data_IF_522738129022
#
_entry.id   IF_522738129022
#
_cell.length_a   1.000
_cell.length_b   1.000
_cell.length_c   1.000
_cell.angle_alpha   90.00
_cell.angle_beta   90.00
_cell.angle_gamma   90.00
#
_symmetry.space_group_name_H-M   'P 1'
#
loop_
_entity.id
_entity.type
_entity.pdbx_description
1 polymer ?
#
# COMPACT_ATOMS: atom_id res chain seq x y z
N UNK A 1 23.09 -2.95 -24.56
CA UNK A 1 21.84 -0.91 -24.90
C UNK A 1 20.76 -2.10 -24.25
N UNK A 2 20.09 -0.50 -23.06
CA UNK A 2 18.72 -0.91 -22.38
C UNK A 2 18.07 -1.37 -23.28
N UNK A 3 17.05 -2.42 -23.52
CA UNK A 3 16.04 -2.38 -24.32
C UNK A 3 14.93 -1.51 -23.80
N UNK A 4 14.38 -0.63 -24.26
CA UNK A 4 13.29 0.27 -24.28
C UNK A 4 11.97 -0.61 -24.49
N UNK A 5 11.28 -1.60 -23.79
CA UNK A 5 10.14 -1.60 -24.08
C UNK A 5 9.29 -0.54 -24.10
N UNK A 6 9.15 -0.14 -25.25
CA UNK A 6 7.97 0.74 -25.59
C UNK A 6 6.44 -0.20 -25.14
N UNK A 7 6.15 0.26 -23.78
CA UNK A 7 4.48 -0.19 -23.57
C UNK A 7 3.64 0.92 -24.24
N UNK A 8 2.75 0.62 -25.09
CA UNK A 8 2.08 1.98 -25.62
C UNK A 8 1.01 1.70 -24.22
N UNK A 9 1.30 3.31 -24.14
CA UNK A 9 0.08 4.03 -23.32
C UNK A 9 -0.77 4.58 -24.29
N UNK A 10 -1.85 3.53 -24.87
CA UNK A 10 -3.31 3.53 -25.24
C UNK A 10 -3.41 5.40 -24.95
N UNK A 11 -3.78 5.91 -25.27
CA UNK A 11 -4.75 7.07 -25.05
C UNK A 11 -6.23 6.96 -25.59
N UNK A 12 -6.92 6.80 -23.91
CA UNK A 12 -8.31 6.61 -23.84
C UNK A 12 -8.94 7.99 -24.53
N UNK A 13 -9.17 7.68 -26.11
CA UNK A 13 -10.11 8.58 -26.57
C UNK A 13 -10.10 7.79 -28.15
N UNK A 14 -11.78 7.84 -28.31
CA UNK A 14 -11.97 7.58 -29.50
C UNK A 14 -11.69 6.20 -29.98
N UNK A 15 -11.44 5.44 -29.63
CA UNK A 15 -11.95 3.94 -30.64
C UNK A 15 -12.60 2.89 -29.19
N UNK A 16 -13.71 2.66 -29.34
CA UNK A 16 -14.62 1.72 -28.69
C UNK A 16 -13.61 0.59 -28.42
N UNK A 17 -12.98 0.69 -26.66
CA UNK A 17 -11.90 -0.33 -26.04
C UNK A 17 -12.94 -1.38 -26.45
N UNK A 18 -12.39 -2.79 -26.89
CA UNK A 18 -13.16 -3.93 -27.13
C UNK A 18 -12.78 -4.44 -25.26
N UNK A 19 -13.77 -5.91 -25.74
CA UNK A 19 -13.44 -6.51 -24.12
C UNK A 19 -12.18 -6.87 -23.60
N UNK A 20 -11.84 -7.47 -24.68
CA UNK A 20 -10.12 -8.26 -24.68
C UNK A 20 -9.38 -6.87 -24.88
N UNK A 21 -9.55 -5.93 -24.84
CA UNK A 21 -8.49 -4.54 -24.79
C UNK A 21 -8.73 -4.04 -23.43
N UNK A 22 -9.99 -4.70 -22.41
CA UNK A 22 -9.42 -4.22 -21.30
C UNK A 22 -9.49 -5.45 -20.43
N UNK A 23 -9.64 -6.70 -21.47
CA UNK A 23 -8.85 -7.81 -20.84
C UNK A 23 -7.16 -7.83 -20.25
N UNK A 24 -6.74 -7.53 -21.84
CA UNK A 24 -5.35 -7.32 -21.95
C UNK A 24 -4.99 -6.21 -20.85
N UNK A 25 -6.04 -4.97 -20.67
CA UNK A 25 -5.48 -3.52 -19.63
C UNK A 25 -5.69 -4.43 -18.38
N UNK A 26 -6.50 -4.89 -17.76
CA UNK A 26 -6.43 -5.84 -16.40
C UNK A 26 -4.76 -6.86 -16.24
N UNK A 27 -4.71 -7.95 -16.84
CA UNK A 27 -3.62 -8.89 -17.22
C UNK A 27 -2.24 -7.57 -16.57
N UNK A 28 -2.26 -6.73 -18.14
CA UNK A 28 -1.10 -5.64 -17.68
C UNK A 28 -0.92 -4.74 -15.85
N UNK A 29 -2.03 -4.60 -15.77
CA UNK A 29 -2.39 -4.02 -13.97
C UNK A 29 -2.10 -5.23 -13.25
N UNK A 30 -2.80 -6.34 -13.29
CA UNK A 30 -2.24 -7.15 -12.78
C UNK A 30 -1.45 -7.14 -12.49
N UNK A 31 -0.17 -7.65 -13.29
CA UNK A 31 1.26 -7.99 -13.32
C UNK A 31 2.16 -7.06 -12.67
N UNK A 32 1.66 -5.77 -13.25
CA UNK A 32 2.16 -4.41 -12.57
C UNK A 32 2.20 -4.46 -11.17
N UNK A 33 0.96 -4.59 -10.35
CA UNK A 33 0.78 -4.91 -9.09
C UNK A 33 1.16 -5.91 -8.31
N UNK A 34 1.46 -6.78 -9.25
CA UNK A 34 1.87 -8.41 -8.33
C UNK A 34 3.44 -8.11 -8.04
N UNK A 35 4.32 -7.28 -9.29
CA UNK A 35 5.55 -6.93 -9.34
C UNK A 35 5.95 -5.71 -8.11
N UNK A 36 4.83 -5.03 -8.00
CA UNK A 36 5.42 -3.67 -6.73
C UNK A 36 6.06 -3.91 -5.70
N UNK A 37 7.34 -3.41 -5.81
CA UNK A 37 8.22 -3.58 -4.53
C UNK A 37 8.54 -4.68 -4.38
N UNK A 38 8.97 -5.78 -4.90
CA UNK A 38 9.21 -7.31 -5.02
C UNK A 38 10.00 -7.57 -6.14
N UNK A 39 11.37 -7.74 -5.67
CA UNK A 39 12.14 -8.29 -6.54
C UNK A 39 12.27 -9.87 -7.43
N UNK A 40 12.09 -10.14 -6.66
CA UNK A 40 11.98 -11.78 -6.54
C UNK A 40 10.65 -13.02 -6.60
N UNK A 41 9.64 -11.96 -6.30
CA UNK A 41 8.14 -12.83 -6.31
C UNK A 41 7.56 -13.36 -7.08
N UNK A 42 7.39 -13.38 -8.04
CA UNK A 42 6.97 -13.75 -9.48
C UNK A 42 5.11 -14.52 -9.35
N UNK A 43 5.14 -14.78 -8.37
CA UNK A 43 3.75 -15.83 -8.03
C UNK A 43 3.16 -14.88 -7.26
N UNK A 44 2.84 -13.82 -6.52
CA UNK A 44 1.85 -13.41 -5.36
C UNK A 44 0.46 -13.11 -5.74
N UNK A 45 -0.49 -13.29 -4.98
CA UNK A 45 -1.90 -12.52 -5.84
C UNK A 45 -1.86 -11.54 -5.62
N UNK A 46 -3.11 -10.41 -5.80
CA UNK A 46 -3.43 -9.35 -6.07
C UNK A 46 -4.81 -8.84 -5.60
N UNK A 47 -4.96 -8.09 -4.50
CA UNK A 47 -6.93 -8.38 -4.17
C UNK A 47 -7.44 -7.96 -5.70
N UNK A 48 -8.29 -8.42 -5.70
CA UNK A 48 -9.37 -8.23 -7.07
C UNK A 48 -9.82 -7.05 -6.83
N UNK A 49 -10.93 -6.37 -5.54
CA UNK A 49 -10.72 -5.06 -5.59
C UNK A 49 -9.78 -3.96 -5.86
N UNK A 50 -9.20 -3.73 -5.34
CA UNK A 50 -7.56 -3.42 -5.95
C UNK A 50 -7.65 -3.42 -7.34
N UNK A 51 -7.13 -4.01 -8.06
CA UNK A 51 -7.19 -4.25 -9.23
C UNK A 51 -8.37 -3.48 -9.77
N UNK A 52 -9.30 -4.10 -9.75
CA UNK A 52 -10.60 -3.11 -10.07
C UNK A 52 -10.83 -1.96 -9.79
N UNK A 53 -10.45 -1.15 -9.12
CA UNK A 53 -10.03 0.25 -8.96
C UNK A 53 -8.99 0.50 -9.78
N UNK A 54 -7.80 0.07 -9.82
CA UNK A 54 -7.07 0.38 -10.57
C UNK A 54 -7.32 0.53 -12.44
N UNK A 55 -7.90 -0.75 -12.59
CA UNK A 55 -8.52 -0.66 -13.87
C UNK A 55 -9.86 0.51 -13.94
N UNK A 56 -10.42 0.61 -13.17
CA UNK A 56 -11.85 1.56 -13.28
C UNK A 56 -11.17 2.77 -13.45
N UNK A 57 -9.53 3.24 -12.25
CA UNK A 57 -9.12 4.69 -12.39
C UNK A 57 -8.56 4.96 -14.07
N UNK A 58 -7.89 3.92 -14.42
CA UNK A 58 -7.47 4.09 -15.71
C UNK A 58 -7.84 3.88 -16.74
N UNK A 59 -8.93 3.40 -17.01
CA UNK A 59 -10.10 2.98 -18.23
C UNK A 59 -11.77 3.54 -17.79
N UNK A 60 -11.91 4.43 -17.87
CA UNK A 60 -12.96 4.57 -16.58
C UNK A 60 -14.32 4.55 -17.57
N UNK A 61 -14.11 4.91 -18.98
CA UNK A 61 -15.35 4.21 -19.82
C UNK A 61 -15.35 3.21 -20.32
N UNK A 62 -14.17 2.81 -20.70
CA UNK A 62 -14.06 1.27 -21.28
C UNK A 62 -14.59 0.29 -19.98
N UNK A 63 -14.66 0.24 -18.91
CA UNK A 63 -15.04 -0.18 -17.52
C UNK A 63 -16.52 0.18 -17.38
N UNK A 64 -17.00 1.50 -17.89
CA UNK A 64 -18.35 1.89 -17.54
C UNK A 64 -19.15 0.50 -18.54
N UNK A 65 -18.37 0.95 -19.41
CA UNK A 65 -19.10 0.59 -20.95
C UNK A 65 -19.49 -1.10 -20.82
N UNK A 66 -18.39 -1.79 -20.25
CA UNK A 66 -18.22 -2.93 -20.33
C UNK A 66 -18.82 -4.19 -19.26
N UNK A 67 -18.01 -3.33 -18.01
CA UNK A 67 -18.60 -3.90 -16.68
C UNK A 67 -19.64 -4.10 -16.31
N UNK A 68 -19.83 -2.23 -15.83
CA UNK A 68 -20.71 -1.87 -15.26
C UNK A 68 -22.70 -1.63 -16.15
N UNK A 69 -22.44 -1.39 -17.15
CA UNK A 69 -23.73 -1.61 -18.46
C UNK A 69 -23.77 -2.50 -18.98
N UNK A 70 -22.64 -3.30 -19.45
CA UNK A 70 -22.30 -4.22 -20.64
C UNK A 70 -23.02 -5.76 -19.87
N UNK A 71 -22.59 -6.89 -20.50
CA UNK A 71 -22.65 -8.05 -20.31
C UNK A 71 -22.64 -8.79 -19.01
N UNK A 72 -21.52 -8.05 -18.15
CA UNK A 72 -20.97 -8.81 -17.04
C UNK A 72 -21.73 -7.88 -15.97
N UNK A 73 -22.93 -6.75 -16.01
CA UNK A 73 -23.67 -6.54 -14.92
C UNK A 73 -23.27 -5.96 -13.86
N UNK A 74 -21.68 -5.40 -13.47
CA UNK A 74 -21.22 -4.98 -12.11
C UNK A 74 -20.38 -6.45 -11.79
N UNK A 75 -20.48 -7.47 -12.63
CA UNK A 75 -20.14 -8.94 -12.32
C UNK A 75 -18.06 -8.74 -12.68
N UNK A 76 -17.40 -8.10 -12.14
CA UNK A 76 -16.07 -7.90 -12.20
C UNK A 76 -15.36 -8.98 -11.78
N UNK A 77 -15.03 -10.14 -10.89
CA UNK A 77 -14.40 -11.41 -10.77
C UNK A 77 -15.03 -11.88 -11.80
N UNK A 78 -16.41 -12.37 -12.04
CA UNK A 78 -16.66 -12.99 -13.49
C UNK A 78 -16.03 -12.69 -15.20
N UNK A 79 -15.91 -11.63 -15.26
CA UNK A 79 -15.26 -10.61 -16.17
C UNK A 79 -13.84 -10.76 -15.92
N UNK A 80 -12.94 -10.79 -14.84
CA UNK A 80 -11.59 -11.41 -15.18
C UNK A 80 -11.15 -13.05 -14.97
N UNK A 81 -12.18 -13.71 -14.60
CA UNK A 81 -11.46 -14.80 -14.49
C UNK A 81 -11.68 -15.39 -16.55
N UNK A 82 -13.04 -15.03 -16.55
CA UNK A 82 -13.15 -15.06 -18.49
C UNK A 82 -12.66 -14.79 -19.18
N UNK A 83 -12.07 -13.28 -19.09
CA UNK A 83 -11.81 -12.86 -20.13
C UNK A 83 -10.07 -12.68 -20.14
N UNK A 84 -9.72 -12.43 -18.88
CA UNK A 84 -8.41 -11.66 -18.28
C UNK A 84 -7.41 -13.13 -17.94
N UNK A 85 -8.01 -14.61 -17.70
CA UNK A 85 -7.04 -15.68 -17.54
C UNK A 85 -6.79 -15.68 -16.57
N UNK A 86 -7.50 -14.99 -15.36
CA UNK A 86 -7.00 -15.04 -14.03
C UNK A 86 -7.85 -15.70 -13.20
N UNK A 87 -7.34 -16.55 -11.83
CA UNK A 87 -8.67 -17.06 -11.30
C UNK A 87 -8.25 -16.26 -9.59
N UNK A 88 -9.73 -16.36 -9.42
CA UNK A 88 -10.10 -15.54 -7.57
C UNK A 88 -10.45 -16.34 -6.65
N UNK A 89 -9.90 -16.15 -5.49
CA UNK A 89 -10.61 -16.93 -4.43
C UNK A 89 -10.25 -16.24 -3.04
N UNK A 90 -10.51 -17.02 -2.47
CA UNK A 90 -10.34 -16.61 -0.71
C UNK A 90 -9.97 -17.51 -0.28
N UNK A 91 -8.74 -16.84 0.87
CA UNK A 91 -8.14 -18.20 1.76
C UNK A 91 -8.99 -18.64 2.47
N UNK A 92 -8.53 -19.88 2.91
CA UNK A 92 -9.10 -20.50 4.07
C UNK A 92 -8.40 -20.67 5.55
N UNK A 93 -9.35 -20.86 6.27
CA UNK A 93 -9.01 -20.82 8.23
C UNK A 93 -7.52 -21.56 7.53
N UNK A 94 -7.74 -22.99 6.78
CA UNK A 94 -6.34 -23.40 7.34
C UNK A 94 -5.24 -22.86 6.35
N UNK A 95 -5.34 -22.40 5.36
CA UNK A 95 -4.51 -21.40 4.89
C UNK A 95 -3.34 -20.54 6.17
N UNK A 96 -4.63 -19.73 6.55
CA UNK A 96 -4.15 -18.82 7.77
C UNK A 96 -3.61 -19.54 8.58
N UNK A 97 -3.86 -21.03 8.99
CA UNK A 97 -2.96 -21.63 9.93
C UNK A 97 -1.70 -21.87 9.36
N UNK A 98 -1.85 -22.28 8.02
CA UNK A 98 0.35 -22.81 7.26
C UNK A 98 0.79 -21.77 7.01
N UNK A 99 -0.17 -20.65 6.96
CA UNK A 99 0.97 -19.57 6.88
C UNK A 99 0.64 -18.34 7.50
N UNK A 100 1.10 -17.82 8.55
CA UNK A 100 0.97 -17.00 9.70
C UNK A 100 1.01 -15.49 9.02
N UNK A 101 2.01 -15.39 7.80
CA UNK A 101 2.04 -13.73 7.59
C UNK A 101 1.22 -13.70 6.56
N UNK A 102 0.15 -14.20 6.21
CA UNK A 102 -0.71 -13.66 5.58
C UNK A 102 -1.86 -12.69 6.16
N UNK A 103 -2.05 -13.09 6.81
CA UNK A 103 -3.22 -11.97 7.93
C UNK A 103 -2.68 -10.72 8.29
N UNK A 104 -0.75 -10.37 8.06
CA UNK A 104 -0.73 -9.13 8.05
C UNK A 104 -0.86 -8.53 6.96
N UNK A 105 -1.21 -9.14 5.74
CA UNK A 105 -1.45 -7.79 4.53
C UNK A 105 -2.81 -8.44 3.66
N UNK A 106 -3.28 -9.95 3.71
CA UNK A 106 -4.28 -10.14 3.59
C UNK A 106 -5.59 -10.08 4.43
N UNK A 107 -6.64 -9.70 4.32
CA UNK A 107 -7.59 -9.90 5.30
C UNK A 107 -8.60 -11.04 4.66
N UNK A 108 -9.15 -11.54 5.89
CA UNK A 108 -9.82 -13.06 5.66
C UNK A 108 -10.73 -13.16 4.92
N UNK A 109 -11.43 -11.87 4.44
CA UNK A 109 -12.71 -11.88 3.60
C UNK A 109 -12.53 -11.19 2.07
N UNK A 110 -10.99 -10.96 2.24
CA UNK A 110 -10.25 -10.37 0.56
C UNK A 110 -10.38 -11.05 -0.25
N UNK A 111 -11.21 -11.19 -1.78
CA UNK A 111 -10.88 -11.65 -2.67
C UNK A 111 -9.56 -11.21 -3.43
N UNK A 112 -8.85 -12.18 -3.10
CA UNK A 112 -7.19 -12.10 -4.07
C UNK A 112 -7.77 -12.89 -5.72
N UNK A 113 -6.62 -12.43 -6.66
CA UNK A 113 -6.60 -13.23 -7.79
C UNK A 113 -5.57 -13.38 -8.22
N UNK A 114 -5.19 -14.49 -9.00
CA UNK A 114 -3.68 -14.77 -9.30
C UNK A 114 -3.89 -15.45 -11.03
N UNK A 115 -3.19 -16.11 -11.45
CA UNK A 115 -3.09 -16.27 -12.78
C UNK A 115 -3.26 -17.58 -12.92
N UNK A 116 -4.06 -18.31 -13.82
CA UNK A 116 -5.48 -19.25 -13.64
C UNK A 116 -3.74 -20.60 -13.60
N UNK A 117 -3.00 -20.76 -14.53
CA UNK A 117 -1.58 -21.17 -14.56
C UNK A 117 -1.02 -21.54 -13.43
N UNK A 118 -1.36 -20.76 -12.10
CA UNK A 118 0.22 -20.42 -11.20
C UNK A 118 -0.30 -21.55 -10.19
N UNK A 119 0.41 -22.56 -9.69
CA UNK A 119 0.02 -23.69 -8.91
C UNK A 119 -0.43 -22.80 -7.35
N UNK A 120 -1.53 -23.24 -6.95
CA UNK A 120 -1.59 -22.49 -5.65
C UNK A 120 -1.09 -22.29 -4.85
N UNK A 121 -0.19 -23.65 -4.15
CA UNK A 121 0.54 -23.85 -3.17
C UNK A 121 1.98 -22.74 -3.67
N UNK A 122 2.56 -22.56 -4.81
CA UNK A 122 3.62 -21.36 -4.92
C UNK A 122 2.40 -20.14 -4.40
N UNK A 123 1.59 -19.78 -4.81
CA UNK A 123 0.75 -18.54 -4.71
C UNK A 123 1.20 -17.97 -3.30
N UNK A 124 0.55 -19.38 -2.17
CA UNK A 124 -0.02 -19.07 -1.00
C UNK A 124 1.69 -19.14 -0.02
N UNK A 125 2.65 -19.72 -1.14
CA UNK A 125 4.04 -19.57 -0.10
C UNK A 125 4.55 -17.66 -0.33
N UNK A 126 4.27 -17.51 -1.99
CA UNK A 126 4.97 -16.33 -2.43
C UNK A 126 3.91 -14.92 -1.40
N UNK A 127 2.72 -15.34 -1.26
CA UNK A 127 2.08 -13.93 -0.32
C UNK A 127 2.70 -14.43 0.68
N UNK A 128 2.96 -14.90 1.87
CA UNK A 128 3.30 -15.73 2.87
C UNK A 128 4.83 -14.42 2.75
N UNK A 129 5.58 -15.30 1.69
CA UNK A 129 6.80 -14.59 1.62
C UNK A 129 6.60 -13.01 1.67
N UNK A 130 5.52 -12.37 1.03
CA UNK A 130 5.47 -10.87 0.89
C UNK A 130 5.09 -10.31 2.48
N UNK A 131 3.87 -11.19 3.02
CA UNK A 131 3.51 -10.86 4.64
C UNK A 131 4.81 -11.03 5.43
N UNK A 132 5.57 -12.20 5.51
CA UNK A 132 6.45 -11.63 6.33
C UNK A 132 7.86 -10.86 6.34
N UNK A 133 8.11 -10.38 4.83
CA UNK A 133 8.72 -9.58 3.89
C UNK A 133 8.44 -7.88 5.22
N UNK A 134 7.17 -7.66 4.69
CA UNK A 134 6.15 -6.56 5.32
C UNK A 134 6.42 -6.38 6.92
N UNK A 135 6.28 -7.36 7.45
CA UNK A 135 6.45 -7.35 9.11
C UNK A 135 7.72 -7.12 9.27
N UNK A 136 9.02 -7.84 8.80
CA UNK A 136 10.21 -7.67 8.96
C UNK A 136 11.09 -6.42 8.59
N UNK A 137 10.24 -5.60 7.56
CA UNK A 137 11.49 -4.22 7.07
C UNK A 137 10.52 -3.07 7.30
N UNK A 138 9.28 -3.35 7.90
CA UNK A 138 8.52 -2.31 7.76
C UNK A 138 7.29 -2.16 9.40
N UNK A 139 6.29 -3.36 9.42
CA UNK A 139 5.66 -3.49 10.31
C UNK A 139 5.48 -3.74 11.93
N UNK A 140 7.05 -4.03 12.19
CA UNK A 140 7.76 -3.99 13.30
C UNK A 140 7.58 -2.91 14.01
N UNK A 141 7.24 -3.05 15.66
CA UNK A 141 6.63 -1.49 15.97
C UNK A 141 7.50 -0.45 16.02
N UNK A 142 8.85 -0.73 16.69
CA UNK A 142 10.09 0.15 16.53
C UNK A 142 10.14 0.45 15.00
N UNK A 143 10.26 -0.18 14.13
CA UNK A 143 10.65 0.22 12.75
C UNK A 143 9.68 0.66 11.83
N UNK A 144 8.36 0.69 12.05
CA UNK A 144 6.93 1.68 11.80
C UNK A 144 7.19 2.99 12.24
N UNK A 145 7.33 3.01 13.80
CA UNK A 145 7.75 4.37 14.85
C UNK A 145 8.70 4.76 14.13
N UNK A 146 10.08 4.45 14.12
CA UNK A 146 11.42 5.37 12.75
C UNK A 146 10.65 5.61 11.78
N UNK A 147 9.92 4.47 10.50
CA UNK A 147 9.97 5.26 9.33
C UNK A 147 8.63 5.71 9.48
N UNK A 148 7.55 6.18 10.31
CA UNK A 148 6.61 7.36 10.49
C UNK A 148 7.39 8.61 10.46
N UNK A 149 8.62 8.71 11.78
CA UNK A 149 9.37 9.40 12.03
C UNK A 149 9.92 10.64 11.10
N UNK A 150 10.53 9.49 10.12
CA UNK A 150 11.71 10.02 8.95
C UNK A 150 10.72 10.63 8.07
N UNK A 151 9.72 10.00 7.77
CA UNK A 151 8.48 10.57 6.70
C UNK A 151 8.38 12.13 7.42
N UNK A 152 7.94 12.09 8.21
CA UNK A 152 7.09 13.56 8.81
C UNK A 152 8.12 14.28 9.26
N UNK A 153 9.58 14.35 9.41
CA UNK A 153 10.71 15.06 9.42
C UNK A 153 11.00 15.63 8.29
N UNK A 154 10.92 14.54 7.04
CA UNK A 154 11.14 15.03 5.60
C UNK A 154 9.83 15.88 5.10
N UNK A 155 8.63 15.52 5.11
CA UNK A 155 7.47 16.34 5.03
C UNK A 155 7.38 17.59 5.29
N UNK A 156 7.85 18.23 7.22
CA UNK A 156 7.81 18.68 7.63
C UNK A 156 9.00 19.84 7.38
N UNK A 157 10.47 19.36 6.91
CA UNK A 157 11.21 20.55 6.27
C UNK A 157 11.34 21.22 4.65
N UNK A 158 10.01 19.89 3.89
CA UNK A 158 9.80 20.53 2.46
C UNK A 158 8.62 21.61 2.77
N UNK A 159 8.19 22.33 4.01
CA UNK A 159 7.05 22.97 4.05
C UNK A 159 8.13 24.26 4.46
N UNK A 160 9.15 24.24 5.49
CA UNK A 160 9.81 25.30 5.37
C UNK A 160 11.64 25.70 4.29
N UNK A 161 11.61 26.11 3.18
CA UNK A 161 12.43 26.61 2.60
C UNK A 161 12.53 27.80 2.99
N UNK A 162 14.24 28.04 3.88
CA UNK A 162 14.53 29.39 3.69
C UNK A 162 14.49 30.50 3.44
N UNK A 163 13.60 31.58 3.68
CA UNK A 163 13.40 32.67 3.38
C UNK A 163 12.24 33.32 2.12
N UNK A 164 11.31 32.11 2.53
CA UNK A 164 9.87 32.39 2.02
C UNK A 164 8.77 33.13 2.66
N UNK A 165 7.92 34.25 1.60
CA UNK A 165 7.14 35.14 2.56
C UNK A 165 5.90 34.44 3.11
N UNK A 166 5.25 34.50 4.03
CA UNK A 166 4.03 33.83 4.52
C UNK A 166 2.71 33.53 3.78
N UNK A 167 2.61 34.62 2.72
CA UNK A 167 1.23 34.36 2.00
C UNK A 167 1.92 33.71 0.36
N UNK A 168 2.90 33.43 0.55
CA UNK A 168 3.58 31.98 -1.12
C UNK A 168 3.77 30.57 -0.19
N UNK A 169 3.57 30.75 1.29
CA UNK A 169 3.41 28.96 2.17
C UNK A 169 2.41 28.43 1.58
N UNK A 170 2.37 27.20 0.96
CA UNK A 170 1.79 26.35 0.46
C UNK A 170 1.05 25.85 1.81
N UNK A 171 -0.03 25.51 1.58
CA UNK A 171 -0.62 24.47 3.16
C UNK A 171 -0.13 23.32 3.08
N UNK A 172 0.56 22.97 4.54
CA UNK A 172 1.08 21.76 4.48
C UNK A 172 0.88 20.32 3.77
N UNK A 173 1.72 19.55 3.45
CA UNK A 173 0.72 18.36 3.20
C UNK A 173 0.69 17.29 4.33
N UNK A 174 0.54 17.45 5.45
CA UNK A 174 -0.01 16.90 6.80
C UNK A 174 -0.20 17.88 7.71
N UNK A 175 -1.28 18.61 7.74
CA UNK A 175 -1.97 19.72 8.41
C UNK A 175 -2.10 18.72 10.03
N UNK A 176 -2.51 17.71 9.89
CA UNK A 176 -3.07 17.14 10.80
C UNK A 176 -1.99 16.38 11.72
N UNK A 177 -0.79 15.68 11.20
CA UNK A 177 0.17 15.45 12.13
C UNK A 177 1.04 16.29 12.92
N UNK A 178 1.30 17.79 11.84
CA UNK A 178 1.55 19.02 12.70
C UNK A 178 0.71 19.31 14.13
N UNK A 179 -0.45 19.77 13.62
CA UNK A 179 -1.71 19.69 14.66
C UNK A 179 -1.26 18.61 16.04
N UNK A 180 -1.16 17.52 15.40
CA UNK A 180 -0.78 16.29 16.46
C UNK A 180 0.14 16.06 16.85
N UNK A 181 1.62 16.25 16.50
CA UNK A 181 2.82 17.20 17.31
C UNK A 181 3.00 18.00 18.57
N UNK A 182 2.25 18.76 17.87
CA UNK A 182 2.15 20.66 18.61
C UNK A 182 1.31 19.59 19.97
N UNK A 183 0.09 18.53 19.39
CA UNK A 183 -0.46 18.15 21.23
C UNK A 183 0.21 17.73 21.97
N UNK A 184 1.73 16.63 21.68
CA UNK A 184 2.22 16.24 22.27
C UNK A 184 3.03 16.80 23.16
N UNK A 185 3.69 18.22 22.12
CA UNK A 185 4.35 19.29 23.26
C UNK A 185 3.62 19.64 24.33
N UNK A 186 2.08 19.97 23.77
CA UNK A 186 1.64 20.90 24.75
C UNK A 186 0.99 19.93 25.73
N UNK A 187 1.19 18.67 26.26
CA UNK A 187 0.50 17.92 27.10
C UNK A 187 1.51 16.68 26.89
N UNK A 188 2.58 16.60 28.37
CA UNK A 188 3.44 15.53 28.23
C UNK A 188 2.67 15.11 29.40
N UNK A 189 1.29 14.69 29.73
CA UNK A 189 1.27 14.18 30.84
C UNK A 189 0.67 12.46 30.56
N UNK A 190 1.99 11.88 31.12
CA UNK A 190 1.90 10.26 31.03
C UNK A 190 0.66 9.86 31.57
N UNK A 191 0.20 9.07 30.63
CA UNK A 191 -0.61 8.20 30.53
C UNK A 191 -2.23 7.97 29.67
N UNK A 192 -2.56 9.82 28.96
CA UNK A 192 -3.14 10.00 28.01
C UNK A 192 -2.94 9.25 27.08
N UNK A 193 -3.41 8.80 25.97
CA UNK A 193 -3.35 8.73 24.47
C UNK A 193 -3.18 10.17 23.76
N UNK A 194 -2.30 10.69 23.11
CA UNK A 194 -1.99 12.27 22.47
C UNK A 194 -3.32 12.27 21.58
N UNK A 195 -3.79 13.41 21.84
CA UNK A 195 -4.57 13.81 20.79
C UNK A 195 -6.16 13.13 20.70
N UNK A 196 -7.24 13.98 19.97
CA UNK A 196 -8.40 12.99 20.18
C UNK A 196 -8.50 12.41 18.89
N UNK A 197 -9.66 11.52 19.23
CA UNK A 197 -9.31 9.98 17.97
C UNK A 197 -9.25 10.51 17.14
N UNK A 198 -10.23 11.49 16.34
CA UNK A 198 -10.53 12.34 15.13
C UNK A 198 -9.12 12.79 14.31
N UNK A 199 -8.36 13.65 15.59
CA UNK A 199 -7.04 14.13 15.34
C UNK A 199 -6.07 12.85 14.82
N UNK A 200 -5.83 11.98 15.21
CA UNK A 200 -5.39 10.59 14.99
C UNK A 200 -5.56 10.10 14.52
N UNK A 201 -6.68 9.61 13.89
CA UNK A 201 -7.80 9.12 12.52
C UNK A 201 -7.07 9.89 10.80
N UNK A 202 -7.33 11.09 11.27
CA UNK A 202 -6.31 12.06 9.73
C UNK A 202 -5.25 12.37 10.13
N UNK A 203 -4.53 12.24 10.87
CA UNK A 203 -2.79 11.77 10.98
C UNK A 203 -2.29 10.94 10.14
N UNK A 204 -3.11 9.51 10.71
CA UNK A 204 -2.39 8.30 10.56
C UNK A 204 -3.33 8.19 9.06
N UNK A 205 -3.92 8.52 8.51
CA UNK A 205 -4.68 9.01 6.94
C UNK A 205 -3.37 9.33 6.31
N UNK A 206 -3.32 10.76 6.99
CA UNK A 206 -1.70 11.62 6.12
C UNK A 206 -0.24 10.55 6.33
N UNK A 207 0.02 9.80 7.25
CA UNK A 207 1.57 8.80 7.02
C UNK A 207 0.96 7.75 6.20
N UNK A 208 -0.06 6.85 6.24
CA UNK A 208 -0.59 5.90 5.24
C UNK A 208 -0.16 6.50 3.83
N UNK A 209 -0.42 7.50 3.50
CA UNK A 209 -0.18 8.40 2.10
C UNK A 209 0.89 8.36 2.15
N UNK A 210 1.83 9.01 2.83
CA UNK A 210 3.18 9.19 3.16
C UNK A 210 4.53 7.89 2.60
N UNK A 211 3.86 7.02 3.75
CA UNK A 211 4.16 5.58 3.52
C UNK A 211 4.39 4.76 1.97
N UNK A 212 2.71 4.60 1.64
CA UNK A 212 2.55 4.54 0.32
C UNK A 212 3.24 5.33 -1.14
N UNK A 213 3.44 6.34 -1.18
CA UNK A 213 4.80 6.64 -1.74
C UNK A 213 5.99 6.62 -1.67
N UNK A 214 6.73 6.41 -0.49
CA UNK A 214 7.85 6.16 -0.07
C UNK A 214 8.52 4.59 -0.01
N UNK A 215 7.49 3.50 0.23
CA UNK A 215 7.72 1.95 0.07
C UNK A 215 6.37 1.59 -0.97
N UNK A 216 6.76 0.95 -2.02
CA UNK A 216 6.22 0.16 -2.84
C UNK A 216 5.62 -1.12 -2.25
N UNK A 217 6.22 -1.54 -1.55
CA UNK A 217 5.80 -2.80 -0.38
C UNK A 217 4.78 -2.47 0.11
N UNK A 218 4.23 -1.27 1.12
CA UNK A 218 3.35 -1.59 1.30
C UNK A 218 1.95 -1.40 0.39
N UNK A 219 2.53 -1.37 -0.74
CA UNK A 219 1.03 -1.57 -1.69
C UNK A 219 0.46 -3.07 -1.86
N UNK A 220 0.98 -3.70 -1.58
CA UNK A 220 0.43 -5.15 -1.08
C UNK A 220 -0.56 -5.01 -0.18
N UNK A 221 -0.79 -4.04 0.74
CA UNK A 221 -1.36 -4.61 2.06
C UNK A 221 -2.79 -3.25 1.47
N UNK A 222 -3.80 -3.62 2.26
CA UNK A 222 -4.88 -2.86 2.32
C UNK A 222 -4.51 -1.82 3.41
N UNK A 223 -5.25 -0.43 2.48
CA UNK A 223 -5.22 0.78 3.06
C UNK A 223 -5.42 0.96 4.96
N UNK A 224 -6.84 0.66 5.10
CA UNK A 224 -7.59 0.08 6.25
C UNK A 224 -6.52 -1.01 7.48
N UNK A 225 -5.77 -1.70 6.97
CA UNK A 225 -5.10 -2.21 7.42
C UNK A 225 -3.43 -1.46 8.13
N UNK A 226 -3.41 -0.80 6.79
CA UNK A 226 -1.92 0.17 7.01
C UNK A 226 -2.31 0.85 8.18
N UNK A 227 -3.75 1.42 7.85
CA UNK A 227 -4.32 3.04 8.92
C UNK A 227 -4.27 1.85 9.72
N UNK A 228 -4.73 1.22 10.51
CA UNK A 228 -4.70 1.08 11.75
C UNK A 228 -3.29 0.23 12.34
N UNK A 229 -2.51 0.00 11.73
CA UNK A 229 -1.22 -0.01 11.89
C UNK A 229 -0.65 0.70 12.24
N UNK A 230 -0.75 1.59 11.71
CA UNK A 230 -0.32 3.83 11.65
C UNK A 230 -0.86 4.08 12.92
N UNK A 231 -2.08 4.07 12.85
CA UNK A 231 -3.03 4.92 13.82
C UNK A 231 -2.69 4.41 15.76
N UNK A 232 -2.02 2.81 15.43
CA UNK A 232 -1.38 2.25 16.83
C UNK A 232 -0.16 2.63 16.96
N UNK A 233 0.95 2.75 16.05
CA UNK A 233 2.34 3.25 16.12
C UNK A 233 2.10 4.75 16.53
N UNK A 234 0.68 5.76 16.52
CA UNK A 234 0.90 7.16 16.93
C UNK A 234 0.48 6.96 17.93
N UNK A 235 -0.63 5.92 18.64
CA UNK A 235 -0.62 5.85 20.06
C UNK A 235 0.57 5.55 21.04
N UNK A 236 1.57 5.20 20.39
CA UNK A 236 3.10 4.88 20.99
C UNK A 236 3.88 6.14 21.58
N UNK A 237 3.57 7.14 20.10
CA UNK A 237 4.31 8.38 20.52
C UNK A 237 4.45 9.08 21.36
N UNK A 238 5.55 9.56 22.12
CA UNK A 238 6.14 10.43 23.13
C UNK A 238 6.89 11.49 22.29
N UNK A 239 7.33 12.43 23.09
CA UNK A 239 8.03 13.43 22.73
C UNK A 239 9.59 13.30 21.94
N UNK A 240 10.09 12.02 22.82
CA UNK A 240 11.50 11.46 22.47
C UNK A 240 11.25 9.88 21.72
N UNK A 241 11.44 10.19 20.10
CA UNK A 241 11.81 8.74 19.89
C UNK A 241 12.55 7.64 20.52
N UNK A 242 12.58 6.59 21.40
CA UNK A 242 13.29 5.78 21.53
C UNK A 242 13.96 5.50 20.74
N UNK A 243 15.55 5.33 20.93
CA UNK A 243 17.03 4.99 20.17
C UNK A 243 16.39 3.65 19.41
N UNK A 244 16.22 3.51 18.30
CA UNK A 244 16.20 1.99 17.38
C UNK A 244 17.91 1.50 17.74
N UNK A 245 18.06 0.60 18.71
CA UNK A 245 19.11 -0.30 19.33
C UNK A 245 19.61 -1.22 18.53
N UNK A 246 18.45 -1.71 17.57
CA UNK A 246 18.99 -2.62 16.31
C UNK A 246 19.54 -1.81 15.30
N UNK A 247 19.84 -0.46 15.07
CA UNK A 247 20.63 -0.40 13.36
C UNK A 247 21.90 0.01 14.20
N UNK A 248 22.03 0.53 15.33
CA UNK A 248 23.53 0.96 15.92
C UNK A 248 24.80 -0.37 15.58
N UNK A 249 23.86 -1.44 16.22
CA UNK A 249 25.17 -3.00 16.10
C UNK A 249 25.39 -3.46 14.43
N UNK A 250 24.48 -2.86 13.50
CA UNK A 250 25.11 -2.94 12.64
C UNK A 250 25.84 -2.29 11.70
N UNK A 251 25.88 -0.91 12.44
CA UNK A 251 27.02 -0.07 10.81
C UNK A 251 28.33 -0.16 12.22
N UNK A 252 29.32 -0.69 13.11
CA UNK A 252 30.13 -1.30 13.79
C UNK A 252 31.00 -2.52 13.93
N UNK A 253 30.52 -3.10 12.29
CA UNK A 253 31.37 -4.46 12.54
C UNK A 253 32.50 -4.52 10.72
N UNK A 254 32.62 -2.92 10.15
CA UNK A 254 33.20 -3.01 8.92
C UNK A 254 34.25 -1.69 9.61
N UNK A 255 35.41 -2.10 10.43
CA UNK A 255 36.23 -1.22 10.20
C UNK A 255 37.69 -2.23 10.51
N UNK A 256 37.93 -2.77 10.29
CA UNK A 256 39.25 -3.90 10.57
C UNK A 256 39.98 -3.62 9.52
#
# INVERSE_FOLDING_TARGET
>A
MPIRVMIPRHHAGSLAATEEVLASAVRVAFQEMRMVGLANVPCCSVSSARLQQEVQRRYPAAYEQHIVRGLWGGKWHHFVEEMAGLRCFLYTALDYIQATHLTTHIAVSELRCCMQGDPFSLVRLSDEAVGSRLQSTLLEPNTLNHHCWVLVRGALDAVKPPGRPRWMEKPAKIPHIVQFLNHLEEDPRAGRRPGSERLRRCAAHELTKLLTESDDLVRHMSGSQLRRRVAQCLCTWSLAPAPCKKLSEMNTTHHG
#
